data_IF_837077576516
#
_entry.id   IF_837077576516
#
_cell.length_a   1.000
_cell.length_b   1.000
_cell.length_c   1.000
_cell.angle_alpha   90.00
_cell.angle_beta   90.00
_cell.angle_gamma   90.00
#
_symmetry.space_group_name_H-M   'P 1'
#
loop_
_entity.id
_entity.type
_entity.pdbx_description
1 polymer ?
#
# COMPACT_ATOMS: atom_id res chain seq x y z
N UNK A 1 26.54 -13.82 10.04
CA UNK A 1 25.90 -13.98 9.31
C UNK A 1 24.91 -14.60 9.40
N UNK A 2 24.89 -14.81 10.92
CA UNK A 2 23.66 -16.47 11.30
C UNK A 2 21.72 -15.33 11.09
N UNK A 3 21.74 -14.64 11.40
CA UNK A 3 20.11 -13.91 10.91
C UNK A 3 19.89 -13.92 9.35
N UNK A 4 20.51 -14.07 8.75
CA UNK A 4 20.17 -13.66 7.26
C UNK A 4 20.07 -15.28 6.78
N UNK A 5 21.23 -16.19 7.21
CA UNK A 5 20.62 -17.75 7.31
C UNK A 5 19.48 -18.54 7.57
N UNK A 6 18.74 -17.77 8.56
CA UNK A 6 17.60 -17.82 9.21
C UNK A 6 16.22 -16.98 8.70
N UNK A 7 16.70 -16.22 7.92
CA UNK A 7 15.47 -15.65 7.22
C UNK A 7 15.04 -14.24 7.86
N UNK A 8 15.85 -13.66 8.92
CA UNK A 8 16.05 -12.73 9.54
C UNK A 8 16.13 -11.75 9.32
N UNK A 9 15.93 -10.42 9.12
CA UNK A 9 16.32 -9.19 9.05
C UNK A 9 16.68 -8.39 10.08
N UNK A 10 17.58 -8.08 10.71
CA UNK A 10 18.43 -6.99 11.54
C UNK A 10 17.27 -6.22 11.68
N UNK A 11 17.09 -5.62 12.65
CA UNK A 11 16.17 -4.27 12.34
C UNK A 11 17.23 -3.05 13.75
N UNK A 12 16.46 -1.76 13.75
CA UNK A 12 17.17 -0.81 13.88
C UNK A 12 19.12 -0.89 14.82
N UNK A 13 19.51 -0.30 14.83
CA UNK A 13 20.89 -0.42 15.67
C UNK A 13 20.63 -0.53 17.54
N UNK A 14 19.59 0.20 17.55
CA UNK A 14 18.87 0.63 19.11
C UNK A 14 17.92 -0.39 19.94
N UNK A 15 17.49 -1.50 18.54
CA UNK A 15 17.02 -2.87 19.58
C UNK A 15 17.90 -4.08 18.56
N UNK A 16 18.68 -4.38 19.03
CA UNK A 16 20.15 -5.37 18.48
C UNK A 16 19.27 -6.96 18.70
N UNK A 17 18.14 -7.30 19.15
CA UNK A 17 17.50 -8.07 19.64
C UNK A 17 16.87 -8.52 18.81
N UNK A 18 16.07 -8.05 18.16
CA UNK A 18 14.95 -8.18 17.24
C UNK A 18 15.48 -7.78 15.63
N UNK A 19 14.78 -9.33 15.17
CA UNK A 19 14.92 -9.65 13.81
C UNK A 19 13.68 -10.08 13.51
N UNK A 20 13.08 -9.23 12.04
CA UNK A 20 11.79 -9.95 11.28
C UNK A 20 12.18 -10.97 10.68
N UNK A 21 10.93 -12.02 10.32
CA UNK A 21 11.07 -12.72 9.46
C UNK A 21 10.72 -12.13 8.04
N UNK A 22 11.68 -12.49 6.84
CA UNK A 22 11.26 -12.04 5.23
C UNK A 22 9.39 -12.16 5.14
N UNK A 23 9.39 -13.69 5.09
CA UNK A 23 8.32 -14.18 4.62
C UNK A 23 6.96 -13.55 5.27
N UNK A 24 7.48 -12.80 6.79
CA UNK A 24 6.54 -11.89 7.27
C UNK A 24 6.40 -10.86 6.39
N UNK A 25 7.34 -10.35 6.37
CA UNK A 25 7.83 -9.00 5.94
C UNK A 25 6.24 -8.79 4.05
N UNK A 26 7.10 -9.60 3.65
CA UNK A 26 6.63 -10.45 2.43
C UNK A 26 4.96 -10.25 2.32
N UNK A 27 4.62 -11.07 3.30
CA UNK A 27 3.43 -11.38 3.51
C UNK A 27 2.49 -9.65 4.15
N UNK A 28 2.96 -9.05 4.70
CA UNK A 28 2.93 -7.69 5.05
C UNK A 28 2.94 -6.75 4.05
N UNK A 29 3.59 -6.99 2.71
CA UNK A 29 3.80 -6.16 1.97
C UNK A 29 2.58 -6.16 0.91
N UNK A 30 2.18 -8.02 0.65
CA UNK A 30 1.45 -8.56 -0.25
C UNK A 30 -0.19 -7.78 0.58
N UNK A 31 -0.51 -7.74 1.62
CA UNK A 31 -2.02 -7.32 2.47
C UNK A 31 -1.64 -5.92 1.94
N UNK A 32 -0.66 -5.16 2.52
CA UNK A 32 -0.74 -4.04 2.10
C UNK A 32 -1.04 -3.36 0.76
N UNK A 33 -0.67 -3.58 -0.12
CA UNK A 33 -0.78 -3.65 -1.33
C UNK A 33 -2.17 -4.00 -2.23
N UNK A 34 -2.66 -5.06 -1.89
CA UNK A 34 -4.09 -5.67 -2.00
C UNK A 34 -5.39 -4.30 -1.24
N UNK A 35 -4.83 -4.14 -0.34
CA UNK A 35 -6.11 -2.95 0.89
C UNK A 35 -5.77 -1.92 0.66
N UNK A 36 -4.86 -1.38 -0.42
CA UNK A 36 -4.62 -0.11 -1.17
C UNK A 36 -5.42 -0.36 -2.47
N UNK A 37 -5.32 -1.52 -3.06
CA UNK A 37 -6.05 -1.46 -4.18
C UNK A 37 -7.41 -1.40 -4.54
N UNK A 38 -8.21 -2.17 -3.42
CA UNK A 38 -9.29 -2.35 -2.68
C UNK A 38 -9.76 -0.94 -2.47
N UNK A 39 -9.06 -0.11 -1.48
CA UNK A 39 -9.24 0.96 -1.42
C UNK A 39 -9.46 2.28 -2.43
N UNK A 40 -8.73 2.06 -3.80
CA UNK A 40 -8.69 2.79 -4.25
C UNK A 40 -9.66 2.53 -6.02
N UNK A 41 -9.84 1.04 -5.94
CA UNK A 41 -11.22 0.74 -6.22
C UNK A 41 -12.51 1.51 -6.07
N UNK A 42 -12.90 1.29 -4.55
CA UNK A 42 -13.92 1.96 -3.93
C UNK A 42 -14.04 3.57 -4.17
N UNK A 43 -12.90 3.82 -3.83
CA UNK A 43 -12.70 5.69 -4.28
C UNK A 43 -13.21 6.10 -5.81
N UNK A 44 -13.06 4.93 -6.80
CA UNK A 44 -12.66 5.21 -8.18
C UNK A 44 -14.58 4.81 -8.22
N UNK A 45 -14.89 4.47 -7.76
CA UNK A 45 -16.42 3.73 -7.62
C UNK A 45 -17.18 4.78 -7.15
N UNK A 46 -17.19 5.19 -6.01
CA UNK A 46 -17.50 6.43 -5.10
C UNK A 46 -17.90 7.83 -6.50
N UNK A 47 -16.48 8.08 -7.02
CA UNK A 47 -15.96 9.07 -7.78
C UNK A 47 -17.23 8.89 -9.24
N UNK A 48 -17.36 7.50 -9.64
CA UNK A 48 -18.04 7.28 -10.97
C UNK A 48 -19.23 7.32 -10.32
N UNK A 49 -20.06 6.87 -9.17
CA UNK A 49 -21.38 7.35 -8.48
C UNK A 49 -21.58 8.43 -8.45
N UNK A 50 -21.00 9.52 -7.73
CA UNK A 50 -21.08 10.67 -7.40
C UNK A 50 -21.04 11.70 -8.57
N UNK A 51 -20.37 11.57 -9.81
CA UNK A 51 -19.96 12.44 -10.95
C UNK A 51 -21.14 11.95 -11.75
N UNK A 52 -22.27 10.93 -11.63
CA UNK A 52 -23.45 10.79 -12.17
C UNK A 52 -24.31 11.09 -11.84
N UNK A 53 -24.17 12.12 -10.36
CA UNK A 53 -25.61 12.70 -9.50
C UNK A 53 -25.32 14.38 -9.57
N UNK A 54 -24.40 14.40 -10.61
CA UNK A 54 -23.79 15.76 -10.71
C UNK A 54 -22.98 16.34 -9.31
N UNK A 55 -22.50 15.49 -8.48
CA UNK A 55 -21.78 15.87 -7.52
C UNK A 55 -19.88 15.91 -7.62
N UNK A 56 -18.95 16.74 -8.26
CA UNK A 56 -17.43 16.85 -8.66
C UNK A 56 -16.68 16.96 -7.28
N UNK A 57 -15.76 16.00 -7.81
CA UNK A 57 -14.65 16.14 -6.83
C UNK A 57 -14.22 17.39 -6.58
N UNK A 58 -13.81 18.27 -5.40
CA UNK A 58 -13.23 19.82 -5.46
C UNK A 58 -11.95 19.76 -5.10
N UNK A 59 -11.46 18.33 -5.01
CA UNK A 59 -9.75 18.21 -4.35
C UNK A 59 -9.08 17.31 -5.98
N UNK A 60 -8.91 18.13 -6.79
CA UNK A 60 -8.54 17.22 -7.90
C UNK A 60 -6.99 16.41 -7.29
N UNK A 61 -6.28 17.24 -7.06
CA UNK A 61 -4.45 17.33 -6.36
C UNK A 61 -4.51 15.43 -6.46
N UNK A 62 -5.17 14.94 -5.46
CA UNK A 62 -5.47 13.36 -5.10
C UNK A 62 -5.82 12.60 -6.53
N UNK A 63 -6.69 12.73 -6.97
CA UNK A 63 -7.07 11.91 -8.13
C UNK A 63 -6.02 11.63 -9.12
N UNK A 64 -5.45 12.60 -9.99
CA UNK A 64 -4.86 12.47 -11.08
C UNK A 64 -3.51 11.52 -10.93
N UNK A 65 -2.87 12.05 -9.66
CA UNK A 65 -1.80 10.90 -9.03
C UNK A 65 -1.92 9.68 -9.09
N UNK A 66 -3.23 8.90 -8.59
CA UNK A 66 -3.64 7.78 -8.63
C UNK A 66 -3.90 6.90 -10.16
N UNK A 67 -4.05 8.17 -11.26
CA UNK A 67 -4.77 7.94 -12.59
C UNK A 67 -3.13 7.39 -13.15
N UNK A 68 -1.89 8.20 -12.84
CA UNK A 68 -0.89 8.22 -13.64
C UNK A 68 0.00 6.83 -12.99
N UNK A 69 -0.19 6.22 -11.62
CA UNK A 69 0.37 5.14 -11.09
C UNK A 69 -0.26 3.67 -11.55
N UNK A 70 -1.45 3.86 -12.30
CA UNK A 70 -2.16 2.80 -12.78
C UNK A 70 -1.88 2.17 -14.62
N UNK A 71 -1.19 3.10 -14.95
CA UNK A 71 -0.93 2.78 -16.31
C UNK A 71 0.93 2.59 -16.55
N UNK A 72 1.55 2.06 -15.95
CA UNK A 72 2.64 1.85 -16.45
C UNK A 72 2.69 0.55 -15.15
#
# INVERSE_FOLDING_TARGET
QTLVSHRLFPTVPSQPWMAVSVELLSLYGTLFKCSCDAINALAAALKKYYNRWGFYVTNQQVSDTIAHLHLH
#
